data_IF_795372011117
#
_entry.id   IF_795372011117
#
_cell.length_a   1.000
_cell.length_b   1.000
_cell.length_c   1.000
_cell.angle_alpha   90.00
_cell.angle_beta   90.00
_cell.angle_gamma   90.00
#
_symmetry.space_group_name_H-M   'P 1'
#
loop_
_entity.id
_entity.type
_entity.pdbx_description
1 polymer ?
#
# COMPACT_ATOMS: atom_id res chain seq x y z
N UNK A 1 -11.68 4.14 -9.72
CA UNK A 1 -13.00 3.62 -8.47
C UNK A 1 -12.22 1.50 -8.46
N UNK A 2 -12.76 1.46 -7.53
CA UNK A 2 -12.31 -0.15 -6.59
C UNK A 2 -13.52 -0.46 -5.95
N UNK A 3 -13.74 -1.84 -6.28
CA UNK A 3 -15.15 -1.88 -5.16
C UNK A 3 -14.81 -3.70 -4.98
N UNK A 4 -14.89 -3.92 -3.94
CA UNK A 4 -14.96 -5.13 -3.59
C UNK A 4 -16.56 -5.70 -2.94
N UNK A 5 -16.60 -7.32 -4.24
CA UNK A 5 -17.95 -7.64 -3.96
C UNK A 5 -18.23 -8.56 -2.62
N UNK A 6 -18.62 -9.20 -2.03
CA UNK A 6 -19.12 -9.78 -1.29
C UNK A 6 -17.73 -10.96 -1.32
N UNK A 7 -16.72 -10.21 -0.54
CA UNK A 7 -15.32 -11.04 -0.35
C UNK A 7 -14.90 -11.95 0.79
N UNK A 8 -15.07 -12.79 0.60
CA UNK A 8 -15.29 -13.95 1.76
C UNK A 8 -13.82 -14.94 1.58
N UNK A 9 -13.03 -15.68 2.63
CA UNK A 9 -12.11 -16.26 2.90
C UNK A 9 -12.29 -17.24 3.73
N UNK A 10 -12.26 -18.03 3.50
CA UNK A 10 -12.00 -19.50 4.33
C UNK A 10 -10.59 -20.35 4.02
N UNK A 11 -10.17 -20.90 5.15
CA UNK A 11 -8.91 -21.37 4.82
C UNK A 11 -9.18 -22.72 5.52
N UNK A 12 -9.18 -23.69 5.19
CA UNK A 12 -8.95 -25.18 5.48
C UNK A 12 -7.29 -25.85 5.77
N UNK A 13 -7.08 -26.24 6.84
CA UNK A 13 -5.72 -26.88 7.07
C UNK A 13 -5.96 -28.54 7.10
N UNK A 14 -6.95 -29.18 6.51
CA UNK A 14 -7.63 -30.47 6.28
C UNK A 14 -8.21 -30.88 7.77
N UNK A 15 -8.13 -29.87 9.01
CA UNK A 15 -9.06 -30.93 10.08
C UNK A 15 -9.58 -29.83 10.82
N UNK A 16 -9.82 -28.61 10.46
CA UNK A 16 -10.31 -27.55 10.75
C UNK A 16 -10.69 -26.33 9.52
N UNK A 17 -12.01 -25.75 8.96
CA UNK A 17 -12.28 -24.40 8.63
C UNK A 17 -12.14 -23.50 9.32
N UNK A 18 -11.61 -22.81 8.91
CA UNK A 18 -11.58 -20.98 9.38
C UNK A 18 -11.84 -20.11 8.74
N UNK A 19 -13.28 -19.33 8.30
CA UNK A 19 -13.65 -17.96 7.90
C UNK A 19 -12.87 -17.41 8.54
N UNK A 20 -12.14 -16.35 7.89
CA UNK A 20 -11.23 -15.19 7.89
C UNK A 20 -11.88 -13.85 7.44
N UNK A 21 -12.82 -14.18 6.43
CA UNK A 21 -13.55 -12.53 5.87
C UNK A 21 -14.49 -13.39 5.77
N UNK A 22 -15.72 -12.41 5.82
CA UNK A 22 -16.75 -12.34 6.08
C UNK A 22 -17.82 -11.90 5.19
N UNK A 23 -17.97 -11.94 3.72
CA UNK A 23 -18.17 -11.28 2.76
C UNK A 23 -18.32 -9.59 2.65
N UNK A 24 -16.75 -9.15 2.90
CA UNK A 24 -16.60 -8.08 2.96
C UNK A 24 -17.03 -7.10 1.75
N UNK A 25 -18.06 -6.04 1.71
CA UNK A 25 -18.01 -4.81 0.81
C UNK A 25 -17.65 -3.69 0.77
N UNK A 26 -16.44 -3.13 -0.09
CA UNK A 26 -15.82 -1.70 -0.17
C UNK A 26 -16.16 -0.92 -1.42
N UNK A 27 -16.29 -0.13 -1.53
CA UNK A 27 -16.09 0.86 -2.84
C UNK A 27 -15.35 2.01 -2.65
N UNK A 28 -14.16 2.12 -3.17
CA UNK A 28 -13.60 3.17 -2.82
C UNK A 28 -13.18 3.82 -3.94
N UNK A 29 -13.75 5.15 -4.19
CA UNK A 29 -13.91 6.23 -5.20
C UNK A 29 -12.13 6.82 -5.74
N UNK A 30 -12.54 7.08 -6.92
CA UNK A 30 -10.88 7.55 -7.79
C UNK A 30 -10.36 8.68 -6.86
N UNK A 31 -9.43 8.72 -6.63
CA UNK A 31 -8.14 9.51 -5.49
C UNK A 31 -8.76 9.39 -3.98
N UNK A 32 -9.47 8.55 -3.61
CA UNK A 32 -9.63 8.67 -2.16
C UNK A 32 -9.07 7.95 -1.31
N UNK A 33 -8.47 8.64 -0.28
CA UNK A 33 -7.41 7.52 0.65
C UNK A 33 -7.80 6.92 1.94
N UNK A 34 -8.23 5.43 1.78
CA UNK A 34 -8.77 5.02 2.81
C UNK A 34 -7.67 3.96 3.31
N UNK A 35 -8.43 4.51 4.98
CA UNK A 35 -7.14 3.74 6.27
C UNK A 35 -8.05 2.51 6.88
N UNK A 36 -7.88 1.54 6.59
CA UNK A 36 -8.15 0.18 7.49
C UNK A 36 -7.35 -0.37 8.59
N UNK A 37 -8.31 -0.60 10.02
CA UNK A 37 -7.84 -0.74 10.89
C UNK A 37 -8.37 -1.94 11.07
N UNK A 38 -7.46 -2.81 13.17
CA UNK A 38 -8.51 -4.08 13.21
C UNK A 38 -7.48 -4.56 13.90
N UNK A 39 -7.40 -5.23 14.90
CA UNK A 39 -7.55 -6.02 16.08
C UNK A 39 -6.42 -7.54 15.30
N UNK A 40 -5.48 -8.29 15.42
CA UNK A 40 -4.45 -9.12 15.29
C UNK A 40 -5.93 -10.26 14.96
N UNK A 41 -5.74 -10.62 13.75
CA UNK A 41 -6.30 -11.74 12.82
C UNK A 41 -8.29 -11.13 12.34
N UNK A 42 -8.47 -9.86 12.64
CA UNK A 42 -9.32 -8.97 12.03
C UNK A 42 -9.17 -9.44 10.51
N UNK A 43 -8.45 -9.83 9.97
CA UNK A 43 -8.39 -10.35 8.28
C UNK A 43 -7.70 -9.28 8.02
N UNK A 44 -6.93 -7.77 8.38
CA UNK A 44 -6.70 -7.11 7.48
C UNK A 44 -5.23 -7.67 6.05
N UNK A 45 -4.61 -8.14 6.90
CA UNK A 45 -3.78 -8.90 6.12
C UNK A 45 -4.21 -10.03 5.04
N UNK A 46 -4.72 -10.37 5.42
CA UNK A 46 -6.04 -11.55 4.65
C UNK A 46 -6.79 -10.38 3.00
N UNK A 47 -7.22 -9.24 3.98
CA UNK A 47 -7.73 -8.62 2.82
C UNK A 47 -7.01 -7.60 1.43
N UNK A 48 -5.88 -7.43 2.16
CA UNK A 48 -4.62 -7.11 1.58
C UNK A 48 -4.06 -8.09 0.16
N UNK A 49 -4.30 -9.38 0.93
CA UNK A 49 -2.66 -10.38 0.06
C UNK A 49 -4.15 -10.79 -0.98
N UNK A 50 -5.70 -10.44 -0.85
CA UNK A 50 -6.99 -10.76 -1.56
C UNK A 50 -6.30 -9.61 -2.77
N UNK A 51 -6.13 -8.23 -2.60
CA UNK A 51 -6.65 -7.05 -3.45
C UNK A 51 -5.27 -6.97 -3.92
N UNK A 52 -4.32 -7.54 -3.52
CA UNK A 52 -2.75 -7.25 -4.41
C UNK A 52 -3.14 -8.38 -5.82
N UNK A 53 -3.62 -9.62 -4.89
CA UNK A 53 -3.34 -10.43 -5.95
C UNK A 53 -2.39 -11.69 -5.15
N UNK A 54 -1.82 -11.58 -4.04
CA UNK A 54 -1.04 -12.55 -3.65
C UNK A 54 -1.82 -13.91 -3.10
N UNK A 55 -3.09 -13.84 -2.48
CA UNK A 55 -4.15 -14.35 -2.51
C UNK A 55 -5.43 -14.51 -3.64
N UNK A 56 -6.22 -15.61 -3.56
CA UNK A 56 -7.20 -15.70 -4.19
C UNK A 56 -8.75 -15.90 -3.23
N UNK A 57 -9.20 -15.16 -3.68
CA UNK A 57 -10.71 -15.34 -2.28
C UNK A 57 -11.54 -16.83 -2.39
N UNK A 58 -12.12 -17.03 -1.48
CA UNK A 58 -12.93 -17.98 -1.88
C UNK A 58 -14.09 -18.07 -2.17
N UNK A 59 -14.62 -16.86 -2.37
CA UNK A 59 -15.75 -15.92 -3.28
C UNK A 59 -15.83 -14.45 -3.17
N UNK A 60 -16.64 -13.86 -3.65
CA UNK A 60 -16.87 -12.42 -4.04
C UNK A 60 -16.21 -12.25 -5.07
N UNK A 61 -16.17 -10.86 -5.75
CA UNK A 61 -15.39 -10.03 -6.90
C UNK A 61 -14.25 -8.58 -6.79
N UNK A 62 -13.67 -8.36 -6.99
CA UNK A 62 -13.36 -7.32 -6.93
C UNK A 62 -12.72 -6.64 -8.37
N UNK A 63 -12.87 -5.46 -8.50
CA UNK A 63 -13.15 -4.47 -9.81
C UNK A 63 -12.45 -3.32 -9.58
N UNK A 64 -11.21 -3.22 -10.45
CA UNK A 64 -10.58 -1.92 -10.66
C UNK A 64 -10.68 -1.28 -12.32
N UNK A 65 -11.70 -0.09 -12.22
CA UNK A 65 -11.84 0.71 -13.23
C UNK A 65 -12.80 -0.11 -14.28
N UNK A 66 -13.33 -0.94 -13.71
CA UNK A 66 -14.62 -1.83 -14.45
C UNK A 66 -14.00 -3.03 -14.84
N UNK A 67 -12.72 -3.05 -14.56
CA UNK A 67 -12.19 -4.76 -14.98
C UNK A 67 -11.95 -5.46 -14.05
N UNK A 68 -12.18 -6.88 -13.91
CA UNK A 68 -12.09 -8.16 -12.87
C UNK A 68 -10.78 -8.22 -13.20
N UNK A 69 -10.28 -8.14 -11.73
CA UNK A 69 -9.23 -8.25 -11.35
C UNK A 69 -8.47 -10.03 -11.23
N UNK A 70 -9.68 -10.66 -10.71
CA UNK A 70 -9.46 -12.10 -10.34
C UNK A 70 -9.10 -13.02 -11.71
N UNK A 71 -9.80 -12.61 -12.60
CA UNK A 71 -9.00 -12.87 -14.16
C UNK A 71 -7.95 -12.54 -14.68
N UNK A 72 -7.05 -11.50 -13.79
CA UNK A 72 -5.72 -11.11 -14.10
C UNK A 72 -4.67 -11.71 -13.29
N UNK A 73 -3.42 -12.26 -13.93
CA UNK A 73 -2.63 -12.23 -13.95
C UNK A 73 -1.64 -11.59 -13.03
N UNK A 74 -0.90 -12.27 -12.38
CA UNK A 74 0.06 -11.76 -11.20
C UNK A 74 0.48 -9.96 -12.51
N UNK A 75 1.50 -10.59 -12.77
CA UNK A 75 2.18 -9.61 -13.60
C UNK A 75 1.25 -8.41 -14.08
N UNK A 76 -0.10 -9.10 -13.98
CA UNK A 76 -1.22 -7.97 -15.27
C UNK A 76 -2.04 -6.98 -14.10
N UNK A 77 -2.04 -7.55 -12.96
CA UNK A 77 -2.41 -7.00 -11.62
C UNK A 77 -1.06 -5.97 -11.16
N UNK A 78 -0.22 -6.60 -11.03
CA UNK A 78 1.10 -5.70 -10.79
C UNK A 78 1.36 -4.24 -11.36
N UNK A 79 1.22 -4.11 -12.81
CA UNK A 79 0.88 -2.74 -13.18
C UNK A 79 0.00 -1.90 -12.76
N UNK A 80 -1.08 -2.36 -12.20
CA UNK A 80 -2.14 -2.10 -12.04
C UNK A 80 -2.46 -1.16 -10.55
N UNK A 81 -2.01 -2.28 -9.46
CA UNK A 81 -2.12 -2.59 -7.91
C UNK A 81 -0.59 -2.15 -7.43
N UNK A 82 0.05 -0.92 -7.13
CA UNK A 82 1.12 -0.79 -6.30
C UNK A 82 1.15 -1.40 -4.64
N UNK A 83 2.15 -1.94 -4.47
CA UNK A 83 2.26 -2.26 -2.70
C UNK A 83 3.60 -1.76 -2.26
N UNK A 84 3.24 -0.95 -1.04
CA UNK A 84 4.13 -1.32 0.30
C UNK A 84 4.72 -1.71 1.33
N UNK A 85 5.10 -2.27 1.78
CA UNK A 85 5.13 -3.97 2.90
C UNK A 85 5.61 -3.00 4.04
N UNK A 86 5.32 -3.51 5.33
CA UNK A 86 6.13 -3.47 6.05
C UNK A 86 7.65 -3.72 6.64
N UNK A 87 7.98 -4.10 6.14
CA UNK A 87 9.44 -4.96 6.03
C UNK A 87 9.89 -4.25 4.97
N UNK A 88 10.97 -2.67 5.24
CA UNK A 88 11.39 -1.93 4.34
C UNK A 88 12.49 -2.70 3.19
N UNK A 89 12.86 -4.07 3.22
CA UNK A 89 13.63 -5.02 2.45
C UNK A 89 13.24 -5.81 1.56
N UNK A 90 11.65 -5.98 1.95
CA UNK A 90 10.33 -6.39 0.78
C UNK A 90 10.57 -5.47 -0.89
N UNK A 91 10.46 -4.06 -0.70
CA UNK A 91 10.40 -3.35 -1.39
C UNK A 91 11.54 -3.32 -2.54
N UNK A 92 12.54 -3.13 -2.00
CA UNK A 92 14.04 -3.36 -2.62
C UNK A 92 15.08 -4.48 -2.73
N UNK A 93 15.93 -4.46 -4.10
CA UNK A 93 16.30 -5.66 -4.48
C UNK A 93 18.01 -5.02 -3.51
N UNK A 94 18.42 -5.61 -2.60
CA UNK A 94 19.04 -4.89 -1.71
C UNK A 94 21.05 -4.56 -2.44
N UNK A 95 21.04 -5.57 -3.38
CA UNK A 95 22.35 -5.57 -4.34
C UNK A 95 22.32 -4.62 -5.80
N UNK A 96 21.36 -4.14 -5.84
CA UNK A 96 21.21 -3.13 -6.67
C UNK A 96 21.11 -1.78 -6.23
N UNK A 97 22.16 -0.97 -7.06
CA UNK A 97 21.96 0.39 -6.77
C UNK A 97 20.09 0.91 -6.76
N UNK A 98 20.31 2.26 -6.11
CA UNK A 98 19.12 2.56 -6.11
C UNK A 98 18.38 3.08 -7.44
N UNK A 99 19.50 3.46 -8.31
CA UNK A 99 19.08 3.87 -9.82
C UNK A 99 18.41 2.83 -10.26
N UNK A 100 19.21 1.58 -10.20
CA UNK A 100 18.83 0.25 -10.86
C UNK A 100 17.24 0.12 -10.48
N UNK A 101 17.53 -0.20 -9.21
CA UNK A 101 16.05 -0.19 -8.28
C UNK A 101 14.65 0.18 -9.00
N UNK A 102 15.36 1.75 -9.29
CA UNK A 102 14.20 2.61 -9.64
C UNK A 102 13.86 2.19 -10.94
N UNK A 103 14.86 2.19 -12.15
CA UNK A 103 14.51 1.58 -13.25
C UNK A 103 13.86 0.70 -13.41
N UNK A 104 13.62 -0.98 -12.62
CA UNK A 104 13.08 -2.25 -12.32
C UNK A 104 12.03 -1.55 -12.04
N UNK A 105 11.27 -0.51 -11.01
CA UNK A 105 10.10 0.13 -11.10
C UNK A 105 9.53 0.83 -11.86
N UNK A 106 10.38 1.80 -12.85
CA UNK A 106 9.87 2.58 -14.02
C UNK A 106 9.83 1.88 -15.31
N UNK A 107 10.12 0.48 -15.22
CA UNK A 107 9.85 -0.38 -15.83
C UNK A 107 8.57 -1.21 -16.10
N UNK A 108 7.75 -1.30 -14.83
CA UNK A 108 6.59 -1.78 -14.74
C UNK A 108 5.47 -1.94 -15.15
N UNK A 109 4.56 -2.91 -15.76
CA UNK A 109 3.73 -2.65 -17.15
C UNK A 109 4.15 -2.14 -18.76
N UNK A 110 5.43 -2.16 -18.54
CA UNK A 110 5.73 -1.65 -19.90
C UNK A 110 6.71 -2.77 -20.83
N UNK A 111 6.39 -3.37 -21.78
CA UNK A 111 6.97 -4.27 -22.76
C UNK A 111 8.38 -3.88 -23.01
N UNK A 112 9.35 -4.43 -22.42
CA UNK A 112 11.35 -4.39 -22.64
C UNK A 112 11.67 -4.90 -24.16
N UNK A 113 11.65 -3.93 -25.06
CA UNK A 113 12.89 -4.44 -26.03
C UNK A 113 14.12 -4.45 -25.64
N UNK A 114 14.97 -4.65 -26.31
CA UNK A 114 16.64 -4.47 -26.23
C UNK A 114 17.03 -3.32 -26.00
N UNK A 115 16.18 -2.38 -25.53
CA UNK A 115 16.44 -1.48 -24.55
C UNK A 115 17.79 -1.28 -23.21
N UNK A 116 18.72 -0.47 -23.51
CA UNK A 116 19.72 -0.33 -22.26
C UNK A 116 18.43 -0.25 -20.90
N UNK A 117 18.99 -1.34 -20.03
CA UNK A 117 18.12 -0.84 -18.87
C UNK A 117 17.47 0.66 -18.00
N UNK A 118 18.44 1.40 -18.62
CA UNK A 118 18.94 2.77 -17.70
C UNK A 118 18.98 3.48 -18.90
N UNK A 119 18.77 4.71 -19.15
CA UNK A 119 18.83 6.01 -20.16
C UNK A 119 19.56 7.05 -18.99
N UNK A 120 20.27 7.83 -19.67
CA UNK A 120 20.20 9.52 -18.91
C UNK A 120 19.23 9.99 -18.57
N UNK A 121 18.29 10.08 -19.24
CA UNK A 121 17.22 10.97 -18.92
C UNK A 121 16.29 10.09 -17.62
N UNK A 122 16.48 8.94 -17.80
CA UNK A 122 16.02 7.87 -16.57
C UNK A 122 16.77 8.30 -15.33
N UNK A 123 17.74 8.51 -15.64
CA UNK A 123 18.71 8.77 -13.76
C UNK A 123 18.08 10.39 -13.84
N UNK A 124 18.48 11.25 -14.74
CA UNK A 124 17.48 12.47 -14.82
C UNK A 124 16.24 12.72 -13.44
N UNK A 125 15.27 12.06 -14.27
CA UNK A 125 14.16 11.93 -13.90
C UNK A 125 13.99 11.06 -12.29
N UNK A 126 15.19 10.33 -12.02
CA UNK A 126 14.76 9.84 -10.63
C UNK A 126 15.46 10.70 -10.03
N UNK A 127 16.99 11.93 -10.27
CA UNK A 127 17.31 12.47 -9.68
C UNK A 127 16.10 13.78 -9.15
N UNK A 128 15.63 14.31 -10.00
CA UNK A 128 14.40 14.92 -9.66
C UNK A 128 13.01 14.61 -8.93
N UNK A 129 12.88 13.33 -8.82
CA UNK A 129 11.79 12.67 -8.12
C UNK A 129 12.49 12.33 -6.33
N UNK A 130 13.61 12.32 -6.82
CA UNK A 130 14.48 12.01 -5.03
C UNK A 130 14.71 13.59 -4.18
N UNK A 131 14.80 14.24 -4.68
CA UNK A 131 15.03 15.76 -4.65
C UNK A 131 14.06 16.52 -3.79
N UNK A 132 12.45 16.18 -4.18
CA UNK A 132 11.37 16.06 -3.51
C UNK A 132 11.25 15.78 -2.33
N UNK A 133 12.10 14.37 -1.63
CA UNK A 133 11.81 14.29 -0.46
C UNK A 133 12.96 15.02 1.07
N UNK A 134 13.60 15.53 0.45
CA UNK A 134 14.79 16.25 1.31
C UNK A 134 15.42 15.17 2.08
N UNK A 135 15.98 14.23 1.22
CA UNK A 135 17.13 13.38 1.93
C UNK A 135 18.04 12.94 1.62
N UNK A 136 18.44 14.00 1.00
CA UNK A 136 19.84 13.70 0.06
C UNK A 136 20.23 12.21 -0.62
N UNK A 137 19.06 11.65 -0.78
CA UNK A 137 18.70 10.33 -1.55
C UNK A 137 19.58 10.71 -3.82
N UNK A 138 19.39 11.78 -3.54
CA UNK A 138 19.42 12.44 -5.45
C UNK A 138 21.02 11.83 -5.74
N UNK A 139 21.95 12.47 -4.67
CA UNK A 139 23.06 11.88 -4.31
C UNK A 139 23.90 11.04 -4.19
N UNK A 140 22.82 9.53 -3.85
CA UNK A 140 23.05 8.15 -3.69
C UNK A 140 22.67 7.41 -4.34
N UNK A 141 22.32 7.77 -5.88
CA UNK A 141 21.62 6.86 -6.97
C UNK A 141 22.45 5.52 -7.09
N UNK A 142 23.79 5.93 -7.19
CA UNK A 142 24.70 5.05 -7.65
C UNK A 142 25.05 4.05 -5.91
N UNK A 143 24.46 4.50 -4.73
CA UNK A 143 24.44 3.24 -3.51
C UNK A 143 23.76 2.55 -3.51
N UNK A 144 24.19 0.83 -3.34
CA UNK A 144 23.37 -0.21 -3.19
C UNK A 144 22.71 0.06 -2.42
N UNK A 145 20.96 -0.68 -2.93
CA UNK A 145 20.14 -0.23 -1.29
C UNK A 145 20.04 -0.65 -0.28
N UNK A 146 21.06 -1.91 -0.07
CA UNK A 146 21.85 -2.35 1.40
C UNK A 146 22.45 -1.59 2.20
N UNK A 147 22.62 -0.27 2.01
CA UNK A 147 23.59 0.74 2.46
C UNK A 147 22.40 1.77 3.11
N UNK A 148 21.16 1.84 2.66
CA UNK A 148 20.15 2.43 2.97
C UNK A 148 20.26 2.29 4.85
N UNK A 149 19.23 3.31 5.37
CA UNK A 149 18.75 3.36 6.69
C UNK A 149 17.26 2.77 5.86
N UNK A 150 16.36 2.08 6.98
CA UNK A 150 15.13 1.77 7.05
C UNK A 150 14.53 2.71 6.58
N UNK A 151 14.26 4.05 6.76
CA UNK A 151 13.40 5.13 6.48
C UNK A 151 13.92 5.57 5.15
N UNK A 152 14.95 5.16 4.80
CA UNK A 152 15.44 5.85 3.63
C UNK A 152 15.04 4.59 2.30
N UNK A 153 15.12 3.07 3.04
CA UNK A 153 14.55 2.49 1.75
C UNK A 153 12.96 2.11 1.77
N UNK A 154 12.26 2.77 3.06
CA UNK A 154 10.85 3.08 2.76
C UNK A 154 10.66 3.97 1.84
N UNK A 155 11.06 5.16 1.80
CA UNK A 155 10.92 6.13 0.98
C UNK A 155 11.47 5.80 -0.41
N UNK A 156 12.45 5.36 -0.71
CA UNK A 156 12.90 4.94 -1.93
C UNK A 156 11.54 3.82 -2.63
N UNK A 157 11.40 2.81 -1.80
CA UNK A 157 9.67 1.80 -1.58
C UNK A 157 8.79 1.89 -2.42
N UNK A 158 8.18 3.77 -1.18
CA UNK A 158 7.49 4.46 -1.92
C UNK A 158 7.27 4.90 -3.20
N UNK A 159 8.86 5.74 -3.62
CA UNK A 159 8.76 6.29 -4.32
C UNK A 159 8.78 5.64 -6.08
N UNK A 160 9.54 4.36 -5.63
CA UNK A 160 9.27 3.77 -6.82
C UNK A 160 7.73 2.31 -6.78
N UNK A 161 7.08 2.43 -5.84
CA UNK A 161 5.61 2.23 -5.87
C UNK A 161 4.91 3.35 -6.85
N UNK A 162 5.10 4.60 -6.58
CA UNK A 162 4.27 5.69 -7.66
C UNK A 162 5.18 6.37 -9.03
N UNK A 163 5.95 6.01 -9.21
CA UNK A 163 6.63 6.25 -10.59
C UNK A 163 5.88 5.88 -11.68
N UNK A 164 4.74 5.08 -11.61
CA UNK A 164 4.33 4.76 -12.71
C UNK A 164 2.45 5.16 -12.23
N UNK A 165 2.38 5.85 -11.93
CA UNK A 165 1.17 6.23 -11.40
C UNK A 165 0.14 5.23 -11.23
N UNK A 166 0.03 4.68 -10.02
CA UNK A 166 -0.85 3.11 -9.74
C UNK A 166 -2.20 3.67 -9.98
N UNK A 167 -3.34 2.80 -10.32
CA UNK A 167 -4.27 3.00 -9.98
C UNK A 167 -4.63 2.75 -8.70
N UNK A 168 -4.12 2.24 -8.33
CA UNK A 168 -4.40 1.82 -6.35
C UNK A 168 -2.93 1.02 -6.14
N UNK A 169 -3.03 2.39 -4.63
CA UNK A 169 -1.74 1.88 -3.91
C UNK A 169 -1.77 1.17 -2.67
N UNK A 170 -1.46 0.00 -2.28
CA UNK A 170 -1.31 -0.45 -1.09
C UNK A 170 -0.36 -0.12 -0.14
N UNK A 171 -0.96 0.22 0.81
CA UNK A 171 0.21 0.62 2.04
C UNK A 171 -0.09 -0.57 3.33
N UNK A 172 0.84 -1.17 3.26
CA UNK A 172 0.78 -2.92 4.89
C UNK A 172 1.48 -2.20 5.89
N UNK A 173 1.14 -1.68 6.75
CA UNK A 173 1.93 -0.60 8.07
C UNK A 173 3.24 -0.61 7.67
N UNK A 174 3.56 0.33 6.72
CA UNK A 174 4.62 0.95 6.10
C UNK A 174 5.30 1.58 7.03
N UNK A 175 5.00 2.22 7.85
CA UNK A 175 6.32 2.95 8.74
C UNK A 175 6.47 1.93 10.40
N UNK A 176 5.54 1.09 10.61
CA UNK A 176 5.87 0.30 12.06
C UNK A 176 6.97 -0.35 12.43
N UNK A 177 8.09 -0.13 11.21
CA UNK A 177 9.67 -0.99 11.55
C UNK A 177 10.17 0.40 11.47
N UNK A 178 9.73 1.82 11.55
CA UNK A 178 10.69 2.49 11.65
C UNK A 178 10.64 3.58 12.85
N UNK A 179 12.01 3.91 13.47
CA UNK A 179 11.50 4.80 14.79
C UNK A 179 10.27 5.87 14.28
N UNK A 180 9.89 6.57 15.77
CA UNK A 180 8.85 7.12 15.99
C UNK A 180 8.63 9.04 14.56
N UNK A 181 10.30 8.78 14.54
CA UNK A 181 10.73 10.24 13.93
C UNK A 181 10.75 9.99 12.41
N UNK A 182 11.42 8.77 12.14
CA UNK A 182 11.29 8.99 10.73
C UNK A 182 9.82 8.31 10.27
N UNK A 183 8.97 7.65 11.21
CA UNK A 183 7.59 6.66 10.37
C UNK A 183 7.15 8.54 10.51
N UNK A 184 7.15 9.40 10.66
CA UNK A 184 5.96 10.92 10.84
C UNK A 184 6.75 11.33 9.43
N UNK A 185 8.09 11.28 9.69
CA UNK A 185 9.06 11.87 8.01
C UNK A 185 7.96 11.08 6.75
N UNK A 186 7.84 9.38 6.74
CA UNK A 186 7.33 8.68 5.51
C UNK A 186 6.31 8.76 5.87
N UNK A 187 5.16 9.05 6.70
CA UNK A 187 3.92 9.56 6.61
C UNK A 187 3.54 10.63 5.82
N UNK A 188 4.14 11.44 6.17
CA UNK A 188 4.51 13.03 5.66
C UNK A 188 4.49 12.99 3.89
N UNK A 189 5.62 12.24 3.43
CA UNK A 189 5.83 11.63 2.19
C UNK A 189 4.63 11.84 1.95
N UNK A 190 4.33 10.05 2.13
CA UNK A 190 2.78 9.12 1.58
C UNK A 190 2.05 10.64 1.15
N UNK A 191 1.59 10.85 2.32
CA UNK A 191 0.44 11.96 2.24
C UNK A 191 0.81 12.62 1.21
N UNK A 192 1.66 13.86 1.00
CA UNK A 192 2.22 14.22 -0.05
C UNK A 192 1.92 13.78 -1.42
N UNK A 193 2.37 12.49 -1.59
CA UNK A 193 2.66 11.67 -2.66
C UNK A 193 0.95 11.30 -3.24
N UNK A 194 0.58 10.91 -2.46
CA UNK A 194 -0.91 10.56 -2.87
C UNK A 194 -1.97 11.68 -3.21
N UNK A 195 -1.52 12.85 -2.23
CA UNK A 195 -2.47 14.13 -2.76
C UNK A 195 -2.38 14.76 -4.02
N UNK A 196 -1.33 14.76 -4.34
CA UNK A 196 -0.30 15.52 -5.57
C UNK A 196 -0.86 14.75 -7.06
N UNK A 197 -0.48 13.62 -6.51
CA UNK A 197 -0.64 12.53 -7.37
C UNK A 197 -1.87 12.26 -7.44
N UNK A 198 -2.97 12.57 -6.79
CA UNK A 198 -4.60 12.17 -6.75
C UNK A 198 -4.57 10.32 -6.84
N UNK A 199 -3.71 9.55 -6.04
CA UNK A 199 -3.65 8.02 -6.05
C UNK A 199 -4.79 7.34 -5.18
N UNK A 200 -5.58 6.70 -5.77
CA UNK A 200 -6.62 6.34 -5.38
C UNK A 200 -5.75 4.93 -3.90
N UNK A 201 -5.72 5.29 -2.58
CA UNK A 201 -4.91 4.53 -1.95
C UNK A 201 -5.80 3.74 -0.76
N UNK A 202 -5.01 2.50 0.05
CA UNK A 202 -5.58 1.68 0.75
C UNK A 202 -4.40 1.64 1.89
N UNK A 203 -4.63 1.97 2.96
CA UNK A 203 -3.53 1.56 3.94
C UNK A 203 -4.23 1.08 5.21
N UNK A 204 -3.28 0.03 5.24
CA UNK A 204 -3.84 -0.76 6.71
C UNK A 204 -2.55 -0.20 7.90
N UNK A 205 -3.36 0.07 9.28
CA UNK A 205 -2.58 0.67 10.19
C UNK A 205 -3.36 -0.05 11.15
N UNK A 206 -2.18 -0.21 12.47
CA UNK A 206 -2.64 -0.97 13.80
C UNK A 206 -2.25 0.57 14.53
N UNK A 207 -1.98 2.01 13.89
CA UNK A 207 -1.83 2.89 14.94
C UNK A 207 -3.21 3.74 14.41
N UNK A 208 -3.95 3.73 15.68
CA UNK A 208 -4.92 4.59 15.50
C UNK A 208 -5.17 6.04 15.70
N UNK A 209 -3.83 6.73 16.19
CA UNK A 209 -3.64 8.45 15.70
C UNK A 209 -3.35 8.20 14.27
N UNK A 210 -2.26 7.53 13.64
CA UNK A 210 -2.32 7.61 12.29
C UNK A 210 -3.43 7.53 11.28
N UNK A 211 -4.65 6.10 11.72
CA UNK A 211 -5.69 6.26 11.34
C UNK A 211 -6.48 7.24 10.74
N UNK A 212 -6.78 7.98 11.70
CA UNK A 212 -7.45 9.07 12.49
C UNK A 212 -6.62 10.55 11.81
N UNK A 213 -5.42 10.26 11.53
CA UNK A 213 -4.94 11.85 10.56
C UNK A 213 -4.85 12.12 9.81
N UNK A 214 -4.58 10.50 8.96
CA UNK A 214 -4.32 10.49 7.41
C UNK A 214 -5.60 9.45 6.63
N UNK A 215 -5.57 10.22 5.94
CA UNK A 215 -6.90 9.46 4.55
C UNK A 215 -8.38 10.26 5.01
N UNK A 216 -8.71 10.14 4.30
CA UNK A 216 -10.15 10.86 3.93
C UNK A 216 -11.15 10.07 4.25
N UNK A 217 -11.23 8.62 4.80
CA UNK A 217 -12.06 7.19 4.85
C UNK A 217 -11.60 6.71 6.22
N UNK A 218 -12.11 5.93 7.06
CA UNK A 218 -11.68 5.23 7.85
C UNK A 218 -12.75 3.86 8.24
N UNK A 219 -12.18 2.49 7.78
CA UNK A 219 -12.71 1.60 7.56
C UNK A 219 -12.18 0.27 8.98
N UNK A 220 -13.09 -0.20 9.81
CA UNK A 220 -12.48 -1.03 11.10
C UNK A 220 -12.60 -2.30 10.69
N UNK A 221 -12.20 -3.06 10.87
CA UNK A 221 -12.57 -4.91 10.51
C UNK A 221 -12.32 -4.98 12.36
N UNK A 222 -13.17 -6.04 12.42
CA UNK A 222 -13.19 -7.06 13.68
C UNK A 222 -13.62 -8.41 13.50
N UNK A 223 -13.10 -9.34 13.19
CA UNK A 223 -13.75 -10.95 13.20
C UNK A 223 -13.89 -11.44 11.80
N UNK A 224 -13.22 -10.62 10.63
CA UNK A 224 -13.62 -10.71 9.34
C UNK A 224 -14.64 -10.15 8.94
N UNK A 225 -15.63 -9.15 9.79
CA UNK A 225 -16.58 -8.21 9.35
C UNK A 225 -16.21 -6.59 9.23
N UNK A 226 -16.54 -5.65 8.64
CA UNK A 226 -16.33 -3.92 9.13
C UNK A 226 -17.62 -3.62 9.95
N UNK A 227 -17.02 -3.75 11.06
CA UNK A 227 -17.78 -2.99 11.90
C UNK A 227 -17.86 -1.27 12.13
N UNK A 228 -16.92 -0.43 11.54
CA UNK A 228 -16.90 0.47 11.23
C UNK A 228 -16.65 0.94 9.98
N UNK A 229 -17.61 2.09 9.47
CA UNK A 229 -16.86 2.80 8.21
C UNK A 229 -17.29 4.48 7.95
N UNK A 230 -16.83 5.04 8.21
CA UNK A 230 -16.78 6.68 8.58
C UNK A 230 -15.42 7.54 7.82
N UNK A 231 -16.14 8.56 7.30
CA UNK A 231 -15.74 9.07 6.48
C UNK A 231 -15.60 10.75 6.73
N UNK A 232 -15.09 11.76 6.53
CA UNK A 232 -14.83 13.51 6.49
C UNK A 232 -14.93 13.98 7.90
N UNK A 233 -16.08 14.65 7.97
CA UNK A 233 -16.47 15.41 9.60
C UNK A 233 -16.50 13.99 10.65
N UNK A 234 -16.98 13.09 10.53
CA UNK A 234 -17.45 11.75 11.32
C UNK A 234 -16.16 11.13 11.29
N UNK A 235 -15.09 11.12 10.66
CA UNK A 235 -14.02 10.61 11.41
C UNK A 235 -12.79 11.33 11.82
N UNK A 236 -12.77 12.80 11.29
CA UNK A 236 -12.50 14.25 11.99
C UNK A 236 -12.42 14.06 14.06
N UNK A 237 -13.72 13.88 13.81
CA UNK A 237 -14.30 14.10 15.53
C UNK A 237 -13.56 12.75 16.05
N UNK A 238 -13.36 11.79 15.80
CA UNK A 238 -12.64 10.39 16.13
C UNK A 238 -11.70 10.60 17.17
N UNK A 239 -11.47 10.31 18.62
CA UNK A 239 -10.57 9.86 19.22
C UNK A 239 -9.90 8.72 19.23
N UNK A 240 -8.54 8.13 19.40
CA UNK A 240 -8.09 7.02 19.76
C UNK A 240 -8.93 6.01 21.04
N UNK A 241 -9.33 6.77 21.65
CA UNK A 241 -9.85 6.01 23.06
C UNK A 241 -11.35 5.86 22.56
N UNK A 242 -12.27 6.41 21.54
CA UNK A 242 -13.10 6.02 20.84
C UNK A 242 -13.07 4.47 20.05
N UNK A 243 -11.90 4.69 19.32
CA UNK A 243 -11.80 3.28 18.42
C UNK A 243 -11.18 2.01 19.34
N UNK A 244 -10.38 2.48 20.36
CA UNK A 244 -10.03 1.59 21.63
C UNK A 244 -11.82 0.54 21.80
N UNK A 245 -12.52 1.51 22.40
CA UNK A 245 -13.92 0.79 23.26
C UNK A 245 -14.58 0.08 21.88
N UNK A 246 -14.33 1.02 20.57
CA UNK A 246 -15.28 -0.13 19.56
C UNK A 246 -14.13 -1.20 19.04
N UNK A 247 -13.24 -1.31 19.54
CA UNK A 247 -12.36 -2.40 19.13
C UNK A 247 -12.28 -3.85 20.85
N UNK A 248 -12.53 -3.43 21.94
CA UNK A 248 -12.52 -4.11 22.41
C UNK A 248 -14.42 -5.33 23.08
N UNK A 249 -15.21 -4.72 22.18
CA UNK A 249 -16.87 -4.87 22.01
C UNK A 249 -16.80 -5.59 21.44
#
# INVERSE_FOLDING_TARGET
MITLEGISQVFDNGTEEKQVLHSIDITVPEGQFVTIIGGNGAGKSTLFNIISGNLRPTSGAIWIDGKDMLRKSRSARAAIVACVFQDPNSGVCPELTIAENMALAYSRGKRRGLQWAMSKRDLALFREKLVEFDLGLEHMLRKKASLLSGGQRQVITLLMATLQKPRLLLLDEHTAALDPRIAKQVMSITKKLVEEQKITTIMISHNMSDAIAYGDRLIMLNGGEIVMDVAGEEKRGLTPAELIVKFEG
#
